data_IF_358978981737
#
_entry.id   IF_358978981737
#
_cell.length_a   1.000
_cell.length_b   1.000
_cell.length_c   1.000
_cell.angle_alpha   90.00
_cell.angle_beta   90.00
_cell.angle_gamma   90.00
#
_symmetry.space_group_name_H-M   'P 1'
#
loop_
_entity.id
_entity.type
_entity.pdbx_description
1 polymer ?
#
# COMPACT_ATOMS: atom_id res chain seq x y z
N UNK A 1 0.24 4.89 12.11
CA UNK A 1 0.95 4.69 11.13
C UNK A 1 0.88 3.76 10.18
N UNK A 2 0.81 4.77 8.77
CA UNK A 2 -0.02 3.78 7.51
C UNK A 2 1.67 4.26 6.73
N UNK A 3 1.76 2.99 6.40
CA UNK A 3 3.27 2.51 5.69
C UNK A 3 3.09 2.59 3.90
N UNK A 4 2.85 3.58 3.24
CA UNK A 4 3.11 3.07 1.29
C UNK A 4 3.85 2.89 0.72
N UNK A 5 4.24 2.17 0.13
CA UNK A 5 5.42 2.07 -0.63
C UNK A 5 5.38 0.54 -1.42
N UNK A 6 6.43 0.60 -2.29
CA UNK A 6 7.05 -0.79 -3.20
C UNK A 6 8.01 -1.25 -2.31
N UNK A 7 8.11 -2.73 -2.43
CA UNK A 7 8.90 -4.00 -1.84
C UNK A 7 10.06 -3.43 -2.15
N UNK A 8 10.39 -3.05 -4.17
CA UNK A 8 11.92 -2.35 -4.33
C UNK A 8 12.06 -1.32 -3.44
N UNK A 9 10.83 0.12 -2.63
CA UNK A 9 11.19 1.24 -1.75
C UNK A 9 11.50 0.48 -0.14
N UNK A 10 11.97 -0.51 -0.09
CA UNK A 10 11.62 -1.53 1.34
C UNK A 10 10.91 -0.66 2.15
N UNK A 11 9.74 -1.24 1.87
CA UNK A 11 8.43 -0.45 2.88
C UNK A 11 8.57 -1.30 4.12
N UNK A 12 9.04 -2.80 3.61
CA UNK A 12 8.72 -3.86 4.77
C UNK A 12 9.74 -3.72 5.48
N UNK A 13 10.97 -3.50 5.54
CA UNK A 13 12.03 -2.96 6.39
C UNK A 13 11.91 -1.93 7.32
N UNK A 14 11.65 -0.88 6.45
CA UNK A 14 11.18 0.17 7.04
C UNK A 14 10.19 0.12 7.91
N UNK A 15 9.10 -0.97 7.82
CA UNK A 15 8.00 -1.13 8.91
C UNK A 15 8.42 -2.27 9.62
N UNK A 16 9.40 -2.74 10.04
CA UNK A 16 10.25 -3.63 10.83
C UNK A 16 11.02 -2.28 11.55
N UNK A 17 12.16 -1.98 11.06
CA UNK A 17 12.64 -0.82 11.74
C UNK A 17 12.04 -0.18 12.83
N UNK A 18 10.79 0.89 11.99
CA UNK A 18 10.33 1.47 13.16
C UNK A 18 9.30 0.89 14.76
N UNK A 19 9.08 -0.41 14.16
CA UNK A 19 8.40 -1.63 14.49
C UNK A 19 9.34 -1.67 15.96
N UNK A 20 10.61 -2.24 15.88
CA UNK A 20 11.89 -2.44 16.45
C UNK A 20 12.04 -1.37 17.55
N UNK A 21 12.11 -0.65 16.85
CA UNK A 21 12.50 0.77 17.63
C UNK A 21 11.76 1.10 18.86
N UNK A 22 10.36 1.31 17.99
CA UNK A 22 8.80 1.50 19.18
C UNK A 22 9.05 0.17 20.20
N UNK A 23 9.12 -1.01 19.69
CA UNK A 23 9.29 -2.07 20.86
C UNK A 23 10.02 -1.72 21.69
N UNK A 24 11.02 -1.35 21.37
CA UNK A 24 12.81 -1.17 22.44
C UNK A 24 12.03 0.21 23.33
N UNK A 25 11.52 1.43 22.82
CA UNK A 25 11.11 2.07 23.29
C UNK A 25 9.97 1.76 24.06
N UNK A 26 9.17 0.89 24.70
CA UNK A 26 8.44 0.21 25.39
C UNK A 26 7.07 0.52 24.63
N UNK A 27 6.85 0.50 23.68
CA UNK A 27 5.59 1.22 22.98
C UNK A 27 5.23 0.02 22.38
N UNK A 28 3.45 -0.77 22.89
CA UNK A 28 3.30 -1.56 21.87
C UNK A 28 2.90 -1.04 20.73
N UNK A 29 3.25 -2.26 19.69
CA UNK A 29 3.07 -2.01 18.42
C UNK A 29 2.28 -3.14 17.77
N UNK A 30 1.41 -2.70 16.91
CA UNK A 30 0.00 -3.62 16.19
C UNK A 30 0.04 -3.39 14.95
N UNK A 31 1.06 -4.51 14.09
CA UNK A 31 1.27 -5.11 12.78
C UNK A 31 0.03 -5.06 12.13
N UNK A 32 -0.28 -4.54 10.67
CA UNK A 32 -1.69 -5.03 10.48
C UNK A 32 -0.72 -4.52 8.78
N UNK A 33 -1.83 -5.67 7.75
CA UNK A 33 -1.27 -5.43 6.35
C UNK A 33 -2.71 -5.70 5.53
N UNK A 34 -2.57 -4.50 4.84
CA UNK A 34 -3.39 -4.21 3.58
C UNK A 34 -4.68 -3.55 3.79
N UNK A 35 -4.67 -3.50 5.02
CA UNK A 35 -6.46 -2.55 5.28
C UNK A 35 -5.90 -1.90 6.51
N UNK A 36 -6.58 -0.84 6.91
CA UNK A 36 -6.84 -0.19 8.48
C UNK A 36 -7.42 -1.55 9.14
N UNK A 37 -8.18 -2.07 9.10
CA UNK A 37 -9.20 -3.10 9.92
C UNK A 37 -8.79 -4.30 10.02
N UNK A 38 -7.57 -4.47 8.95
CA UNK A 38 -7.11 -5.86 8.50
C UNK A 38 -6.87 -6.54 10.82
N UNK A 39 -6.72 -8.19 10.32
CA UNK A 39 -6.03 -8.70 11.70
C UNK A 39 -4.84 -8.36 12.18
N UNK A 40 -3.85 -8.36 13.01
CA UNK A 40 -3.03 -8.31 13.36
C UNK A 40 -2.12 -9.12 12.18
N UNK A 41 -0.92 -8.64 12.25
CA UNK A 41 -0.25 -9.16 11.28
C UNK A 41 1.53 -9.74 11.86
N UNK A 42 1.75 -10.85 11.98
CA UNK A 42 3.06 -10.68 12.53
C UNK A 42 4.25 -11.25 11.59
N UNK A 43 3.67 -11.10 10.23
CA UNK A 43 4.64 -11.54 9.64
C UNK A 43 5.60 -10.45 9.03
N UNK A 44 6.87 -10.83 9.25
CA UNK A 44 7.59 -8.88 9.01
C UNK A 44 8.18 -9.39 7.29
N UNK A 45 8.44 -10.47 6.52
CA UNK A 45 8.38 -10.41 4.83
C UNK A 45 7.05 -10.39 4.33
N UNK A 46 6.66 -9.96 3.15
CA UNK A 46 5.90 -10.52 2.04
C UNK A 46 6.27 -11.42 1.30
N UNK A 47 7.42 -11.94 1.32
CA UNK A 47 7.73 -13.39 0.88
C UNK A 47 7.36 -14.46 1.18
N UNK A 48 5.97 -14.64 0.34
CA UNK A 48 5.18 -16.05 0.56
C UNK A 48 3.95 -15.41 0.00
N UNK A 49 3.99 -14.51 -1.47
CA UNK A 49 2.27 -14.85 -1.83
C UNK A 49 1.84 -16.06 -2.16
N UNK A 50 0.32 -16.82 -2.20
CA UNK A 50 0.14 -17.66 -2.65
C UNK A 50 -0.12 -17.43 -4.12
N UNK A 51 0.07 -18.82 -4.61
CA UNK A 51 -0.65 -18.60 -6.04
C UNK A 51 -1.65 -18.25 -6.35
N UNK A 52 -2.84 -18.20 -5.75
CA UNK A 52 -4.00 -17.50 -5.74
C UNK A 52 -3.86 -16.25 -5.93
N UNK A 53 -3.33 -15.63 -5.11
CA UNK A 53 -2.83 -14.20 -5.03
C UNK A 53 -2.09 -14.01 -5.80
N UNK A 54 -1.10 -13.99 -6.60
CA UNK A 54 -0.01 -13.67 -7.54
C UNK A 54 -0.95 -13.80 -8.92
N UNK A 55 -1.77 -14.72 -9.31
CA UNK A 55 -2.96 -14.91 -10.07
C UNK A 55 -4.10 -14.07 -10.22
N UNK A 56 -4.83 -13.31 -9.43
CA UNK A 56 -5.40 -12.36 -8.79
C UNK A 56 -4.79 -10.91 -8.94
N UNK A 57 -3.65 -10.84 -8.60
CA UNK A 57 -2.87 -9.72 -9.15
C UNK A 57 -2.59 -9.57 -10.73
N UNK A 58 -2.30 -10.50 -11.25
CA UNK A 58 -2.05 -10.65 -12.55
C UNK A 58 -3.59 -10.24 -13.46
N UNK A 59 -4.57 -10.47 -13.02
CA UNK A 59 -5.56 -10.58 -13.50
C UNK A 59 -6.88 -9.10 -13.44
N UNK A 60 -5.74 -9.09 -12.06
CA UNK A 60 -6.11 -7.43 -11.75
C UNK A 60 -5.50 -6.44 -13.05
N UNK A 61 -4.10 -6.50 -12.93
CA UNK A 61 -3.18 -5.36 -13.90
C UNK A 61 -3.54 -5.41 -15.17
N UNK A 62 -4.31 -7.07 -16.00
CA UNK A 62 -4.15 -7.00 -17.31
C UNK A 62 -5.35 -6.54 -17.89
N UNK A 63 -6.70 -6.52 -16.27
CA UNK A 63 -7.86 -6.29 -17.14
C UNK A 63 -7.95 -4.37 -16.38
N UNK A 64 -6.83 -3.62 -15.72
CA UNK A 64 -6.83 -2.45 -15.45
C UNK A 64 -6.98 -1.15 -16.24
N UNK A 65 -6.57 -1.26 -17.31
CA UNK A 65 -6.93 -0.12 -18.64
C UNK A 65 -8.40 -0.26 -18.37
N UNK A 66 -9.16 -1.64 -18.42
CA UNK A 66 -10.87 -1.34 -18.81
C UNK A 66 -11.62 -0.65 -17.35
N UNK A 67 -10.74 -0.68 -16.19
CA UNK A 67 -11.56 -0.51 -15.04
C UNK A 67 -11.46 0.84 -14.13
N UNK A 68 -10.19 1.70 -14.68
CA UNK A 68 -9.17 2.31 -14.23
C UNK A 68 -9.73 3.67 -14.10
N UNK A 69 -11.18 4.10 -15.01
CA UNK A 69 -12.16 5.28 -14.44
C UNK A 69 -12.95 4.83 -13.49
N UNK A 70 -13.74 3.73 -13.61
CA UNK A 70 -14.01 3.00 -12.17
C UNK A 70 -13.56 3.24 -10.94
N UNK A 71 -12.27 2.75 -10.86
CA UNK A 71 -11.28 2.16 -9.75
C UNK A 71 -11.21 3.44 -9.07
N UNK A 72 -11.19 4.55 -9.20
CA UNK A 72 -11.33 6.11 -7.90
C UNK A 72 -12.37 5.93 -7.09
N UNK A 73 -13.29 5.77 -7.78
CA UNK A 73 -15.16 5.70 -7.17
C UNK A 73 -14.96 4.61 -5.98
N UNK A 74 -14.75 3.22 -7.11
CA UNK A 74 -14.93 1.59 -6.14
C UNK A 74 -13.80 1.85 -5.04
N UNK A 75 -12.21 1.92 -5.03
CA UNK A 75 -11.35 2.14 -3.92
C UNK A 75 -12.00 3.41 -2.79
N UNK A 76 -12.77 4.43 -2.71
CA UNK A 76 -12.88 5.41 -2.48
C UNK A 76 -13.83 4.86 -1.59
N UNK A 77 -15.35 3.69 -2.09
CA UNK A 77 -15.99 3.29 -1.49
C UNK A 77 -16.14 1.94 -0.27
N UNK A 78 -14.34 1.30 -0.73
CA UNK A 78 -13.18 0.51 0.19
C UNK A 78 -12.98 1.22 1.15
N UNK A 79 -12.51 2.13 0.72
CA UNK A 79 -11.34 3.39 2.13
C UNK A 79 -12.37 3.71 2.77
N UNK A 80 -13.86 4.57 2.19
CA UNK A 80 -15.20 4.92 3.31
C UNK A 80 -15.28 3.29 4.55
N UNK A 81 -15.53 2.14 4.13
CA UNK A 81 -15.76 1.06 4.50
C UNK A 81 -14.88 0.74 5.70
N UNK A 82 -13.34 0.62 5.41
CA UNK A 82 -12.22 0.61 6.13
C UNK A 82 -12.34 1.53 7.08
N UNK A 83 -12.07 2.59 6.97
CA UNK A 83 -12.78 3.58 8.33
C UNK A 83 -13.66 3.56 8.78
N UNK A 84 -14.48 3.43 8.63
CA UNK A 84 -15.79 3.19 9.80
C UNK A 84 -15.82 2.06 10.25
N UNK A 85 -14.88 0.70 9.88
CA UNK A 85 -15.11 -0.54 10.57
C UNK A 85 -13.37 -0.56 11.05
N UNK A 86 -12.55 0.48 10.92
CA UNK A 86 -11.51 0.49 12.03
C UNK A 86 -11.74 1.23 13.28
N UNK A 87 -11.17 0.58 14.49
CA UNK A 87 -11.29 0.80 15.51
C UNK A 87 -9.74 0.38 15.84
N UNK A 88 -9.57 2.10 16.56
CA UNK A 88 -8.26 2.38 17.07
C UNK A 88 -7.58 1.47 18.17
N UNK A 89 -6.49 0.93 18.55
CA UNK A 89 -6.35 0.06 20.04
C UNK A 89 -6.29 1.36 21.24
N UNK A 90 -6.67 0.79 21.95
CA UNK A 90 -6.35 1.44 23.02
C UNK A 90 -5.55 1.85 23.65
N UNK A 91 -4.20 1.31 23.28
CA UNK A 91 -2.74 1.68 23.57
C UNK A 91 -1.78 1.22 22.94
N UNK A 92 -0.88 2.35 22.68
CA UNK A 92 0.15 1.77 21.70
C UNK A 92 0.06 2.17 20.22
N UNK A 93 1.33 1.61 19.48
CA UNK A 93 1.17 2.00 18.01
C UNK A 93 0.72 1.46 17.18
N UNK A 94 -0.45 1.34 15.97
CA UNK A 94 -0.78 0.71 15.15
C UNK A 94 0.00 1.33 13.70
N UNK A 95 0.82 -0.06 13.31
CA UNK A 95 1.57 -0.10 11.95
C UNK A 95 0.92 -0.45 10.82
N UNK A 96 0.29 -0.10 9.65
CA UNK A 96 -0.09 -0.71 8.77
C UNK A 96 0.77 -0.71 7.40
N UNK A 97 0.94 -1.43 7.09
CA UNK A 97 1.77 -1.93 5.97
C UNK A 97 1.18 -2.15 4.64
N UNK A 98 1.74 -1.23 3.46
CA UNK A 98 0.76 -1.50 1.99
C UNK A 98 -0.43 -2.00 2.29
N UNK A 99 -1.39 -0.30 2.44
CA UNK A 99 -2.65 -0.37 2.36
C UNK A 99 -3.39 -0.39 0.84
N UNK A 100 -3.78 -1.80 0.20
CA UNK A 100 -4.40 -2.17 -0.76
C UNK A 100 -5.15 -0.54 -1.18
N UNK A 101 -6.60 -0.28 -0.65
CA UNK A 101 -7.22 0.44 -1.67
C UNK A 101 -6.66 2.21 -1.51
N UNK A 102 -5.47 2.79 -0.91
CA UNK A 102 -4.70 3.74 -1.19
C UNK A 102 -3.78 3.12 -2.49
N UNK A 103 -3.27 2.21 -2.14
CA UNK A 103 -2.20 1.79 -3.64
C UNK A 103 -2.86 1.35 -4.14
N UNK A 104 -3.98 0.81 -4.71
CA UNK A 104 -5.07 0.69 -6.05
C UNK A 104 -5.37 2.34 -6.30
N UNK A 105 -5.54 3.26 -5.57
CA UNK A 105 -5.78 4.70 -6.40
C UNK A 105 -5.10 5.38 -6.44
N UNK A 106 -3.72 4.93 -5.92
CA UNK A 106 -2.87 5.67 -6.33
C UNK A 106 -2.22 4.96 -7.77
N UNK A 107 -2.24 3.80 -8.09
CA UNK A 107 -1.66 3.27 -9.66
C UNK A 107 -3.08 4.02 -10.53
N UNK A 108 -4.63 4.26 -10.46
CA UNK A 108 -5.57 4.52 -10.83
C UNK A 108 -5.30 5.75 -11.18
N UNK A 109 -5.12 6.58 -10.59
CA UNK A 109 -4.70 8.08 -10.91
C UNK A 109 -3.23 8.15 -11.24
N UNK A 110 -2.33 7.31 -11.56
CA UNK A 110 -1.44 7.19 -12.29
C UNK A 110 -1.06 7.03 -13.75
N UNK A 111 -2.17 5.98 -14.05
CA UNK A 111 -2.81 6.15 -15.24
C UNK A 111 -3.47 7.16 -15.60
N UNK A 112 -4.42 7.20 -15.16
CA UNK A 112 -5.33 8.28 -15.33
C UNK A 112 -4.82 10.01 -15.96
N UNK A 113 -3.72 9.99 -15.37
CA UNK A 113 -3.23 11.37 -15.09
C UNK A 113 -2.00 11.49 -15.39
N UNK A 114 -0.96 12.30 -16.52
CA UNK A 114 1.07 12.65 -16.87
C UNK A 114 0.89 12.96 -15.87
N UNK A 115 0.34 13.76 -15.14
CA UNK A 115 0.62 14.96 -13.92
C UNK A 115 -0.30 15.16 -12.99
N UNK A 116 0.25 15.53 -11.35
CA UNK A 116 -0.18 14.78 -10.65
C UNK A 116 -1.55 16.16 -10.46
N UNK A 117 -1.23 17.40 -10.91
CA UNK A 117 -1.84 18.70 -11.16
C UNK A 117 -3.88 18.53 -12.06
N UNK A 118 -3.29 17.44 -12.66
CA UNK A 118 -4.43 16.70 -13.47
C UNK A 118 -5.53 15.48 -12.88
N UNK A 119 -5.34 15.56 -11.77
CA UNK A 119 -5.63 14.30 -10.58
C UNK A 119 -7.07 14.86 -10.46
N UNK A 120 -8.40 14.69 -10.71
CA UNK A 120 -9.23 14.77 -10.81
C UNK A 120 -10.45 13.66 -9.64
N UNK A 121 -10.52 13.46 -8.35
CA UNK A 121 -11.37 12.31 -7.95
C UNK A 121 -12.32 12.65 -7.36
N UNK A 122 -13.53 11.31 -7.58
CA UNK A 122 -14.24 11.19 -7.55
C UNK A 122 -15.02 11.94 -5.86
N UNK A 123 -16.08 12.67 -5.67
CA UNK A 123 -16.11 13.52 -4.49
C UNK A 123 -16.24 11.79 -3.22
N UNK A 124 -16.47 11.36 -3.56
CA UNK A 124 -16.91 9.82 -2.15
C UNK A 124 -15.36 9.77 -1.60
N UNK A 125 -14.39 9.41 -2.76
CA UNK A 125 -13.06 9.32 -2.54
C UNK A 125 -11.78 9.95 -1.51
N UNK A 126 -12.66 11.51 -2.38
CA UNK A 126 -11.72 12.74 -1.10
C UNK A 126 -12.60 12.39 0.12
N UNK A 127 -13.98 12.53 0.21
CA UNK A 127 -14.50 12.16 2.08
C UNK A 127 -13.80 11.34 2.76
N UNK A 128 -13.73 9.97 1.89
CA UNK A 128 -12.80 9.16 2.40
C UNK A 128 -11.59 9.33 2.58
N UNK A 129 -10.97 9.69 1.79
CA UNK A 129 -9.55 10.26 1.90
C UNK A 129 -9.61 11.18 3.65
N UNK A 130 -9.99 12.04 3.47
CA UNK A 130 -10.61 13.03 4.28
C UNK A 130 -11.04 11.89 6.04
N UNK A 131 -12.06 11.08 6.12
CA UNK A 131 -12.49 10.34 6.91
C UNK A 131 -11.21 9.49 7.55
N UNK A 132 -10.23 9.24 6.54
CA UNK A 132 -9.03 8.12 6.89
C UNK A 132 -8.01 9.41 7.38
N UNK A 133 -7.85 10.67 7.25
CA UNK A 133 -6.48 11.84 7.96
C UNK A 133 -7.78 12.29 9.31
N UNK A 134 -9.03 12.13 9.58
CA UNK A 134 -9.34 12.20 10.87
C UNK A 134 -9.24 11.32 11.57
N UNK A 135 -8.73 9.78 11.19
CA UNK A 135 -8.56 8.88 12.27
C UNK A 135 -7.42 9.40 13.15
N UNK A 136 -6.45 10.10 12.88
CA UNK A 136 -5.22 10.01 13.04
C UNK A 136 -3.96 9.33 12.94
N UNK A 137 -4.12 8.74 11.89
CA UNK A 137 -3.24 7.79 11.34
C UNK A 137 -1.91 8.83 10.30
N UNK A 138 -0.82 8.68 10.74
CA UNK A 138 0.46 9.51 10.52
C UNK A 138 0.77 8.28 8.73
N UNK A 139 0.79 9.47 8.38
CA UNK A 139 1.67 8.34 6.80
C UNK A 139 2.29 8.60 6.52
N UNK A 140 3.14 7.65 5.84
CA UNK A 140 4.60 7.81 5.59
C UNK A 140 4.72 7.25 4.10
N UNK A 141 5.04 7.69 3.23
CA UNK A 141 5.40 7.43 1.84
C UNK A 141 6.98 7.48 1.43
N UNK A 142 6.97 5.98 1.18
CA UNK A 142 8.65 5.71 0.54
C UNK A 142 8.55 5.76 -0.71
N UNK A 143 9.31 6.56 -1.11
CA UNK A 143 9.63 6.31 -2.99
C UNK A 143 11.27 6.10 -2.69
N UNK A 144 11.36 5.67 -4.07
CA UNK A 144 12.91 5.51 -4.47
C UNK A 144 13.01 5.88 -6.01
N UNK A 145 14.17 6.57 -5.81
CA UNK A 145 15.07 7.50 -7.20
C UNK A 145 14.64 6.18 -8.25
N UNK A 146 14.11 6.80 -9.31
CA UNK A 146 14.37 5.69 -10.64
C UNK A 146 15.55 4.69 -10.89
N UNK A 147 16.85 5.16 -11.02
CA UNK A 147 17.63 4.75 -11.24
C UNK A 147 18.04 3.41 -9.84
N UNK A 148 17.85 4.04 -8.81
CA UNK A 148 18.16 2.36 -7.57
C UNK A 148 16.93 2.15 -8.02
N UNK A 149 15.72 2.01 -8.23
CA UNK A 149 14.51 1.51 -8.74
C UNK A 149 15.13 0.47 -9.96
N UNK A 150 15.72 0.39 -10.85
CA UNK A 150 16.09 -0.20 -12.33
C UNK A 150 17.19 -1.03 -11.62
N UNK A 151 17.87 -0.67 -11.21
CA UNK A 151 19.43 -1.65 -10.48
C UNK A 151 18.40 -2.57 -9.32
N UNK A 152 17.76 -2.25 -8.38
CA UNK A 152 17.16 -3.09 -7.44
C UNK A 152 16.27 -4.47 -8.49
N UNK A 153 15.76 -4.10 -9.41
CA UNK A 153 14.97 -4.56 -10.65
C UNK A 153 15.60 -5.74 -10.90
N UNK A 154 16.70 -5.34 -11.50
CA UNK A 154 17.94 -6.09 -12.12
C UNK A 154 18.14 -7.55 -11.15
N UNK A 155 18.63 -6.74 -9.81
CA UNK A 155 19.49 -7.48 -8.72
C UNK A 155 18.03 -8.76 -8.59
N UNK A 156 16.80 -8.51 -8.42
CA UNK A 156 15.56 -9.13 -7.97
C UNK A 156 15.40 -10.58 -9.63
N UNK A 157 15.60 -9.82 -10.86
CA UNK A 157 15.64 -10.49 -11.98
C UNK A 157 16.64 -11.65 -11.85
N UNK A 158 18.14 -11.53 -11.90
CA UNK A 158 18.89 -12.15 -11.26
C UNK A 158 18.52 -13.52 -10.36
N UNK A 159 17.90 -13.03 -9.14
CA UNK A 159 17.80 -13.68 -8.03
C UNK A 159 16.44 -14.27 -8.34
N UNK A 160 15.96 -14.70 -9.55
CA UNK A 160 14.56 -15.44 -9.74
C UNK A 160 13.15 -14.81 -8.63
N UNK A 161 13.30 -13.62 -7.99
CA UNK A 161 12.34 -12.92 -6.77
C UNK A 161 11.37 -12.40 -7.40
N UNK A 162 11.13 -11.60 -8.62
CA UNK A 162 10.66 -10.99 -9.63
C UNK A 162 9.16 -11.08 -9.34
N UNK A 163 8.47 -9.86 -8.86
CA UNK A 163 6.58 -10.12 -8.60
C UNK A 163 6.44 -9.59 -9.87
N UNK A 164 5.21 -9.95 -10.13
CA UNK A 164 4.38 -9.02 -11.22
C UNK A 164 4.39 -7.85 -11.07
N UNK A 165 4.47 -6.63 -9.64
CA UNK A 165 4.28 -5.55 -9.78
C UNK A 165 5.74 -5.12 -10.03
N UNK A 166 6.65 -5.82 -9.11
CA UNK A 166 8.30 -5.68 -9.93
C UNK A 166 8.40 -5.38 -11.76
N UNK A 167 7.38 -5.89 -12.12
CA UNK A 167 7.08 -6.11 -14.05
C UNK A 167 6.53 -4.94 -14.24
N UNK A 168 5.47 -4.63 -13.55
CA UNK A 168 4.70 -3.66 -13.93
C UNK A 168 5.34 -1.87 -13.66
N UNK A 169 6.25 -2.07 -12.67
CA UNK A 169 6.82 -0.97 -12.31
C UNK A 169 8.09 -0.64 -13.40
N UNK A 170 8.68 -1.79 -13.97
CA UNK A 170 9.75 -1.72 -14.90
C UNK A 170 9.60 -1.12 -16.14
N UNK A 171 8.08 -1.62 -16.56
CA UNK A 171 8.03 -1.26 -17.87
C UNK A 171 7.59 0.62 -18.12
#
# INVERSE_FOLDING_TARGET
>A
MLILGTDLAGKDHFANVVSDAATAAGVQVERRRGWLCARPDQERTSEGKSWSRLWLERLFLATLPLHCRLLPALTGLLLLVDVRLFRRPAAGLTCVVSHTAVRLLAIACGHLVDRPEAIRLPRLTIRALGAMRATGVRVVVLDIDHAVRVQRLADRRGRGTVDHFDRYMGS
#
